data_IF_262991890036
#
_entry.id   IF_262991890036
#
_cell.length_a   1.000
_cell.length_b   1.000
_cell.length_c   1.000
_cell.angle_alpha   90.00
_cell.angle_beta   90.00
_cell.angle_gamma   90.00
#
_symmetry.space_group_name_H-M   'P 1'
#
loop_
_entity.id
_entity.type
_entity.pdbx_description
1 polymer ?
#
# COMPACT_ATOMS: atom_id res chain seq x y z
N UNK A 1 81.29 6.30 31.78
CA UNK A 1 81.36 7.63 31.81
C UNK A 1 80.63 7.78 30.31
N UNK A 2 79.33 8.88 31.25
CA UNK A 2 78.23 9.16 29.82
C UNK A 2 78.52 10.39 29.09
N UNK A 3 78.74 9.89 27.70
CA UNK A 3 78.63 10.63 26.66
C UNK A 3 77.88 11.31 26.39
N UNK A 4 76.93 12.40 26.44
CA UNK A 4 76.08 12.63 25.95
C UNK A 4 76.06 13.19 24.35
N UNK A 5 75.59 12.31 23.31
CA UNK A 5 75.60 12.65 22.23
C UNK A 5 73.58 13.20 21.63
N UNK A 6 73.59 14.22 20.77
CA UNK A 6 72.21 14.70 20.82
C UNK A 6 70.90 14.67 20.52
N UNK A 7 70.99 12.51 20.67
CA UNK A 7 69.30 12.23 20.84
C UNK A 7 69.66 10.97 21.23
N UNK A 8 69.33 10.13 22.77
CA UNK A 8 68.70 9.14 23.34
C UNK A 8 69.94 9.06 24.68
N UNK A 9 69.95 9.00 25.42
CA UNK A 9 70.69 8.23 26.71
C UNK A 9 70.83 6.48 26.35
N UNK A 10 71.72 6.53 25.49
CA UNK A 10 71.82 4.53 25.63
C UNK A 10 72.33 4.10 26.85
N UNK A 11 71.18 3.37 27.70
CA UNK A 11 71.63 2.81 29.00
C UNK A 11 71.77 1.74 28.59
N UNK A 12 73.09 1.39 29.60
CA UNK A 12 73.05 -0.46 29.20
C UNK A 12 74.44 -0.70 28.34
N UNK A 13 74.94 0.49 28.11
CA UNK A 13 76.17 0.17 26.87
C UNK A 13 77.56 -0.36 28.31
N UNK A 14 77.89 -1.73 28.47
CA UNK A 14 79.15 -2.05 29.47
C UNK A 14 80.42 -1.80 28.25
N UNK A 15 81.02 -0.57 28.67
CA UNK A 15 82.31 -0.67 27.37
C UNK A 15 83.11 -1.10 28.60
N UNK A 16 83.31 -2.12 29.66
CA UNK A 16 84.72 -2.32 30.25
C UNK A 16 85.23 -3.19 29.42
N UNK A 17 84.62 -4.19 28.48
CA UNK A 17 85.69 -4.90 27.19
C UNK A 17 86.05 -3.95 26.70
N UNK A 18 86.42 -2.73 26.10
CA UNK A 18 86.54 -2.26 25.10
C UNK A 18 88.37 -1.38 25.53
N UNK A 19 88.54 -1.15 27.11
CA UNK A 19 89.46 -0.34 27.79
C UNK A 19 90.50 -1.98 27.72
N UNK A 20 90.88 -3.15 27.89
CA UNK A 20 91.15 -4.27 27.87
C UNK A 20 92.35 -4.68 26.87
N UNK A 21 91.94 -4.37 25.72
CA UNK A 21 92.83 -4.66 24.68
C UNK A 21 93.14 -3.41 23.42
N UNK A 22 94.14 -3.42 22.79
CA UNK A 22 95.12 -2.26 22.42
C UNK A 22 95.20 -2.82 20.84
N UNK A 23 94.22 -3.51 20.05
CA UNK A 23 94.18 -4.68 19.29
C UNK A 23 93.28 -3.98 18.00
N UNK A 24 93.82 -2.53 17.02
CA UNK A 24 92.81 -2.09 16.21
C UNK A 24 91.77 -2.60 15.85
N UNK A 25 92.08 -3.73 14.80
CA UNK A 25 91.06 -4.67 14.28
C UNK A 25 90.48 -5.37 15.25
N UNK A 26 90.67 -5.87 17.23
CA UNK A 26 89.65 -6.11 17.84
C UNK A 26 88.46 -5.46 17.73
N UNK A 27 89.08 -4.35 18.13
CA UNK A 27 88.13 -3.14 18.90
C UNK A 27 86.82 -2.64 17.55
N UNK A 28 87.30 -2.71 16.22
CA UNK A 28 86.51 -2.61 15.30
C UNK A 28 85.75 -3.85 14.87
N UNK A 29 85.77 -5.20 14.83
CA UNK A 29 85.18 -6.01 15.36
C UNK A 29 84.20 -5.88 16.14
N UNK A 30 84.51 -5.61 17.86
CA UNK A 30 83.49 -5.42 18.75
C UNK A 30 82.54 -4.30 18.51
N UNK A 31 82.96 -3.17 18.03
CA UNK A 31 82.24 -1.97 17.80
C UNK A 31 81.12 -2.74 16.72
N UNK A 32 81.36 -3.01 15.69
CA UNK A 32 80.86 -3.71 14.61
C UNK A 32 79.80 -4.53 15.09
N UNK A 33 79.84 -5.47 16.21
CA UNK A 33 79.21 -7.43 16.59
C UNK A 33 78.29 -6.21 17.76
N UNK A 34 78.75 -5.17 18.74
CA UNK A 34 78.05 -4.31 19.29
C UNK A 34 76.61 -3.30 18.13
N UNK A 35 77.12 -2.81 17.94
CA UNK A 35 75.74 -2.11 16.99
C UNK A 35 74.78 -3.44 15.91
N UNK A 36 75.45 -4.34 15.51
CA UNK A 36 74.72 -5.38 14.82
C UNK A 36 73.85 -5.42 16.04
N UNK A 37 74.10 -6.06 17.37
CA UNK A 37 73.54 -5.98 18.34
C UNK A 37 71.70 -5.43 18.96
N UNK A 38 72.67 -3.57 18.78
CA UNK A 38 71.87 -2.94 19.05
C UNK A 38 70.53 -2.62 17.89
N UNK A 39 71.40 -3.29 16.67
CA UNK A 39 70.09 -3.06 15.88
C UNK A 39 69.46 -4.12 15.92
N UNK A 40 69.81 -5.28 15.75
CA UNK A 40 68.91 -6.57 15.91
C UNK A 40 67.64 -6.19 17.28
N UNK A 41 68.17 -5.78 18.50
CA UNK A 41 66.99 -5.50 19.62
C UNK A 41 66.05 -4.42 18.95
N UNK A 42 66.72 -3.22 19.01
CA UNK A 42 66.03 -2.16 17.95
C UNK A 42 64.70 -2.38 17.22
N UNK A 43 65.32 -3.63 16.58
CA UNK A 43 64.41 -4.11 14.98
C UNK A 43 63.75 -4.84 15.88
N UNK A 44 63.49 -5.66 16.62
CA UNK A 44 62.61 -6.86 17.11
C UNK A 44 61.82 -5.99 18.23
N UNK A 45 61.94 -4.98 18.76
CA UNK A 45 61.56 -3.72 19.85
C UNK A 45 60.28 -2.91 18.92
N UNK A 46 60.76 -2.57 17.65
CA UNK A 46 59.63 -2.12 16.66
C UNK A 46 58.87 -3.01 15.55
N UNK A 47 59.28 -3.85 15.91
CA UNK A 47 57.69 -5.33 15.18
C UNK A 47 56.99 -5.65 16.39
N UNK A 48 57.06 -5.44 17.81
CA UNK A 48 56.26 -5.70 19.11
C UNK A 48 55.60 -4.58 19.20
N UNK A 49 56.10 -3.34 18.67
CA UNK A 49 54.99 -2.00 19.22
C UNK A 49 54.31 -1.68 18.07
N UNK A 50 54.52 -2.50 16.47
CA UNK A 50 53.79 -1.95 15.43
C UNK A 50 52.80 -3.49 15.58
N UNK A 51 52.76 -4.47 15.86
CA UNK A 51 51.83 -5.55 16.18
C UNK A 51 50.78 -4.99 17.63
N UNK A 52 51.70 -4.26 18.39
CA UNK A 52 50.83 -3.82 19.21
C UNK A 52 49.96 -2.90 19.27
N UNK A 53 50.26 -1.91 18.13
CA UNK A 53 49.39 -0.70 17.88
C UNK A 53 48.63 -1.20 16.73
N UNK A 54 48.47 -2.51 15.71
CA UNK A 54 48.03 -3.08 14.98
C UNK A 54 46.59 -3.07 15.84
N UNK A 55 46.79 -3.78 17.02
CA UNK A 55 45.90 -4.62 17.95
C UNK A 55 45.18 -3.67 18.51
N UNK A 56 45.92 -2.54 19.02
CA UNK A 56 45.11 -1.30 19.49
C UNK A 56 44.07 -0.71 18.48
N UNK A 57 44.30 -0.78 17.20
CA UNK A 57 43.76 0.01 15.70
C UNK A 57 42.43 -0.50 15.81
N UNK A 58 42.35 -2.55 15.66
CA UNK A 58 41.90 -3.10 15.50
C UNK A 58 40.62 -3.14 16.52
N UNK A 59 41.45 -2.88 18.41
CA UNK A 59 39.97 -2.55 18.71
C UNK A 59 39.20 -1.32 18.96
N UNK A 60 40.00 -0.42 18.56
CA UNK A 60 39.26 0.79 18.38
C UNK A 60 38.41 0.98 17.35
N UNK A 61 38.93 0.54 16.26
CA UNK A 61 37.73 0.14 14.98
C UNK A 61 36.60 -0.49 15.56
N UNK A 62 36.50 -1.19 16.00
CA UNK A 62 35.44 -2.37 16.86
C UNK A 62 34.33 -1.67 17.57
N UNK A 63 35.16 -1.14 18.66
CA UNK A 63 34.44 -0.17 19.42
C UNK A 63 33.84 0.84 18.68
N UNK A 64 34.14 1.28 17.66
CA UNK A 64 33.53 2.68 16.68
C UNK A 64 32.59 2.11 16.40
N UNK A 65 32.80 1.00 15.32
CA UNK A 65 30.99 0.08 15.08
C UNK A 65 30.09 0.24 15.97
N UNK A 66 30.60 -0.71 17.16
CA UNK A 66 29.32 -0.88 17.90
C UNK A 66 28.77 0.52 18.81
N UNK A 67 29.99 1.49 18.69
CA UNK A 67 29.64 2.77 18.90
C UNK A 67 27.91 3.32 17.88
N UNK A 68 28.53 3.10 16.69
CA UNK A 68 27.87 3.49 15.34
C UNK A 68 26.59 2.77 15.84
N UNK A 69 26.44 1.44 16.04
CA UNK A 69 25.19 0.34 15.93
C UNK A 69 24.25 0.81 17.27
N UNK A 70 24.93 1.09 18.35
CA UNK A 70 24.21 1.32 19.97
C UNK A 70 23.29 2.99 19.25
N UNK A 71 24.42 4.44 18.73
CA UNK A 71 23.64 5.05 17.78
C UNK A 71 22.53 4.84 17.14
N UNK A 72 22.70 4.40 15.90
CA UNK A 72 21.36 4.01 15.40
C UNK A 72 20.49 2.86 15.99
N UNK A 73 20.39 2.27 16.84
CA UNK A 73 19.37 1.71 17.54
C UNK A 73 18.66 2.75 18.81
N UNK A 74 19.47 3.52 19.26
CA UNK A 74 18.98 4.14 20.08
C UNK A 74 18.34 5.81 19.75
N UNK A 75 19.27 6.21 18.61
CA UNK A 75 18.56 7.53 17.72
C UNK A 75 18.69 7.61 16.42
N UNK A 76 18.46 6.50 15.80
CA UNK A 76 18.26 5.97 14.42
C UNK A 76 16.56 6.24 14.37
N UNK A 77 16.06 6.51 12.96
CA UNK A 77 14.55 6.40 12.81
C UNK A 77 14.38 5.02 12.95
N UNK A 78 13.08 4.92 13.90
CA UNK A 78 12.74 3.62 14.37
C UNK A 78 11.09 2.88 12.91
N UNK A 79 10.80 3.89 12.29
CA UNK A 79 10.37 3.60 11.19
C UNK A 79 10.58 4.60 9.94
N UNK A 80 10.30 4.11 8.97
CA UNK A 80 10.43 5.08 7.65
C UNK A 80 9.90 5.40 7.61
N UNK A 81 10.12 7.10 7.94
CA UNK A 81 9.23 7.75 7.04
C UNK A 81 8.79 7.76 5.76
N UNK A 82 7.49 7.69 5.38
CA UNK A 82 6.70 7.50 4.16
C UNK A 82 7.67 8.64 3.20
N UNK A 83 8.24 8.63 2.29
CA UNK A 83 8.31 10.02 1.43
C UNK A 83 7.40 10.38 0.57
N UNK A 84 7.08 12.08 -0.13
CA UNK A 84 6.19 12.28 0.13
C UNK A 84 5.22 11.44 -1.27
N UNK A 85 6.03 10.50 -2.37
CA UNK A 85 5.39 9.70 -3.03
C UNK A 85 4.50 8.41 -2.55
N UNK A 86 4.83 7.87 -1.06
CA UNK A 86 4.17 6.92 -0.23
C UNK A 86 2.95 7.81 -0.16
N UNK A 87 2.98 9.04 0.49
CA UNK A 87 1.33 9.72 0.69
C UNK A 87 0.08 9.47 -0.32
N UNK A 88 0.66 9.30 -1.53
CA UNK A 88 -0.47 9.02 -2.83
C UNK A 88 -0.77 7.61 -2.55
N UNK A 89 -0.03 6.94 -2.07
CA UNK A 89 -0.91 5.60 -1.12
C UNK A 89 -1.86 5.53 -0.83
N UNK A 90 -1.91 6.61 -0.15
CA UNK A 90 -3.22 6.16 1.02
C UNK A 90 -4.14 7.34 0.38
N UNK A 91 -4.19 8.00 -1.00
CA UNK A 91 -4.79 8.87 -1.12
C UNK A 91 -5.98 8.03 -1.92
N UNK A 92 -5.89 7.19 -2.85
CA UNK A 92 -6.57 5.81 -2.91
C UNK A 92 -7.70 5.53 -2.30
N UNK A 93 -7.13 4.97 -0.67
CA UNK A 93 -8.15 4.68 0.26
C UNK A 93 -9.49 6.26 0.42
N UNK A 94 -8.65 7.03 0.62
CA UNK A 94 -9.87 8.84 0.84
C UNK A 94 -10.68 8.64 -0.91
N UNK A 95 -9.87 8.86 -1.52
CA UNK A 95 -10.65 8.70 -2.69
C UNK A 95 -12.33 7.74 -2.73
N UNK A 96 -11.74 6.28 -2.29
CA UNK A 96 -12.67 4.82 -2.56
C UNK A 96 -13.73 5.46 -1.18
N UNK A 97 -13.23 5.91 -0.19
CA UNK A 97 -14.44 6.30 1.00
C UNK A 97 -15.29 7.19 0.81
N UNK A 98 -14.52 8.58 -0.03
CA UNK A 98 -15.22 9.51 -0.85
C UNK A 98 -16.46 8.79 -1.68
N UNK A 99 -15.92 8.02 -2.63
CA UNK A 99 -17.27 7.56 -3.37
C UNK A 99 -17.89 6.72 -2.97
N UNK A 100 -18.05 5.55 -2.11
CA UNK A 100 -18.84 5.63 -0.89
C UNK A 100 -19.61 6.02 -0.19
N UNK A 101 -19.10 7.15 0.17
CA UNK A 101 -20.21 7.83 0.47
C UNK A 101 -21.20 8.85 -0.16
N UNK A 102 -20.52 9.15 -1.44
CA UNK A 102 -21.36 9.90 -2.42
C UNK A 102 -22.10 8.87 -3.11
N UNK A 103 -22.15 7.83 -3.07
CA UNK A 103 -22.75 6.39 -3.85
C UNK A 103 -24.03 6.16 -2.63
N UNK A 104 -23.97 6.48 -1.32
CA UNK A 104 -24.91 6.52 -0.41
C UNK A 104 -26.17 7.68 -0.30
N UNK A 105 -25.48 9.10 -0.35
CA UNK A 105 -26.24 10.49 -0.70
C UNK A 105 -27.07 10.37 -1.80
N UNK A 106 -26.76 9.79 -3.07
CA UNK A 106 -27.29 9.07 -4.22
C UNK A 106 -28.39 8.48 -3.53
N UNK A 107 -28.21 8.07 -3.32
CA UNK A 107 -29.34 6.96 -2.64
C UNK A 107 -30.56 7.42 -1.58
N UNK A 108 -30.21 8.24 -0.83
CA UNK A 108 -31.06 8.93 0.21
C UNK A 108 -31.69 10.20 -0.19
N UNK A 109 -31.05 11.06 -1.50
CA UNK A 109 -31.00 12.22 -1.61
C UNK A 109 -32.21 12.42 -3.10
N UNK A 110 -33.05 12.82 -3.38
CA UNK A 110 -34.14 12.74 -4.59
C UNK A 110 -33.10 13.29 -5.65
N UNK A 111 -32.57 12.93 -6.81
CA UNK A 111 -31.71 13.78 -7.58
C UNK A 111 -32.34 15.20 -8.07
N UNK A 112 -31.91 16.02 -7.37
CA UNK A 112 -32.36 17.47 -7.85
C UNK A 112 -31.74 17.80 -9.34
N UNK A 113 -32.76 18.39 -9.86
CA UNK A 113 -32.49 18.67 -11.16
C UNK A 113 -31.07 19.93 -11.48
N UNK A 114 -30.93 20.59 -10.30
CA UNK A 114 -30.01 21.34 -10.14
C UNK A 114 -28.67 21.06 -9.99
N UNK A 115 -28.27 19.86 -9.79
CA UNK A 115 -26.95 19.05 -9.74
C UNK A 115 -26.11 19.65 -11.43
N UNK A 116 -27.34 19.04 -12.52
CA UNK A 116 -26.14 19.73 -13.93
C UNK A 116 -26.24 20.97 -13.91
N UNK A 117 -26.85 22.31 -13.18
CA UNK A 117 -26.41 23.41 -13.33
C UNK A 117 -25.04 24.10 -13.11
N UNK A 118 -24.12 23.28 -11.84
CA UNK A 118 -23.04 23.51 -11.19
C UNK A 118 -21.80 23.76 -13.01
N UNK A 119 -21.51 25.21 -13.69
CA UNK A 119 -20.44 25.39 -14.17
C UNK A 119 -19.76 24.07 -15.01
N UNK A 120 -18.91 24.48 -15.74
CA UNK A 120 -18.70 23.21 -16.77
C UNK A 120 -17.09 22.79 -16.51
N UNK A 121 -17.38 22.30 -15.64
CA UNK A 121 -16.06 21.64 -15.34
C UNK A 121 -15.87 20.49 -16.50
N UNK A 122 -14.43 21.30 -17.60
CA UNK A 122 -13.77 20.22 -18.64
C UNK A 122 -14.14 18.65 -18.19
N UNK A 123 -15.10 17.99 -18.36
CA UNK A 123 -15.69 17.08 -18.54
C UNK A 123 -14.45 16.18 -19.23
N UNK A 124 -13.44 15.26 -18.67
CA UNK A 124 -12.74 14.43 -19.16
C UNK A 124 -13.36 13.91 -20.28
N UNK A 125 -12.82 13.67 -21.64
CA UNK A 125 -13.57 13.12 -22.53
C UNK A 125 -13.13 12.12 -22.73
N UNK A 126 -14.43 10.91 -22.38
CA UNK A 126 -14.33 9.48 -21.95
C UNK A 126 -12.93 9.18 -23.64
N UNK A 127 -12.22 8.43 -23.35
CA UNK A 127 -11.52 7.17 -24.20
C UNK A 127 -12.31 6.44 -24.86
N UNK A 128 -12.31 5.99 -26.13
CA UNK A 128 -13.13 5.39 -26.46
C UNK A 128 -12.84 3.85 -26.07
N UNK A 129 -13.47 2.42 -26.02
CA UNK A 129 -12.79 1.34 -25.27
C UNK A 129 -11.91 0.54 -26.63
N UNK A 130 -10.98 -0.05 -26.09
CA UNK A 130 -10.01 -0.13 -27.92
C UNK A 130 -10.73 -1.17 -28.56
N UNK A 131 -10.51 -0.89 -29.93
CA UNK A 131 -10.97 -1.61 -30.94
C UNK A 131 -10.84 -3.54 -30.99
N UNK A 132 -9.25 -3.58 -30.25
CA UNK A 132 -8.94 -5.10 -30.87
C UNK A 132 -9.78 -5.62 -29.73
N UNK A 133 -10.19 -5.14 -28.56
CA UNK A 133 -11.17 -6.35 -28.22
C UNK A 133 -12.48 -6.79 -28.83
N UNK A 134 -13.01 -7.80 -28.20
CA UNK A 134 -14.01 -8.71 -28.73
C UNK A 134 -15.30 -7.87 -28.64
N UNK A 135 -16.11 -7.32 -29.53
CA UNK A 135 -17.62 -6.91 -29.09
C UNK A 135 -18.68 -8.02 -29.48
N UNK A 136 -19.14 -7.75 -27.69
CA UNK A 136 -20.76 -8.71 -27.90
C UNK A 136 -21.86 -7.91 -28.03
N UNK A 137 -22.84 -8.02 -28.72
CA UNK A 137 -23.58 -7.41 -28.92
C UNK A 137 -25.06 -7.93 -28.14
N UNK A 138 -25.24 -6.94 -27.46
CA UNK A 138 -27.31 -6.85 -26.72
C UNK A 138 -28.00 -6.30 -27.11
N UNK A 139 -28.71 -6.70 -28.11
CA UNK A 139 -30.05 -6.00 -28.00
C UNK A 139 -31.15 -6.04 -26.69
N UNK A 140 -31.53 -5.01 -26.83
CA UNK A 140 -32.66 -4.49 -25.56
C UNK A 140 -33.60 -4.14 -26.22
N UNK A 141 -34.68 -4.81 -26.59
CA UNK A 141 -36.05 -4.28 -27.41
C UNK A 141 -36.67 -3.65 -26.16
N UNK A 142 -38.01 -2.80 -26.34
CA UNK A 142 -39.01 -2.97 -25.67
C UNK A 142 -39.66 -4.03 -25.35
N UNK A 143 -40.39 -4.52 -23.97
CA UNK A 143 -41.22 -5.26 -23.03
C UNK A 143 -42.34 -5.61 -24.82
N UNK A 144 -42.83 -4.68 -25.25
CA UNK A 144 -44.05 -4.42 -25.86
C UNK A 144 -43.96 -3.79 -27.52
N UNK A 145 -44.29 -4.60 -28.77
CA UNK A 145 -44.19 -3.78 -29.97
C UNK A 145 -45.28 -2.58 -30.18
N UNK A 146 -46.29 -2.63 -29.27
CA UNK A 146 -47.37 -1.68 -29.45
C UNK A 146 -47.06 -0.38 -28.06
N UNK A 147 -48.09 0.55 -28.34
CA UNK A 147 -47.86 1.66 -27.47
C UNK A 147 -48.98 1.06 -26.39
N UNK A 148 -48.14 1.29 -24.66
CA UNK A 148 -49.30 0.99 -23.53
C UNK A 148 -50.54 1.83 -23.66
N UNK A 149 -50.45 3.17 -24.15
CA UNK A 149 -51.41 3.88 -23.93
C UNK A 149 -52.82 3.64 -25.00
N UNK A 150 -52.29 3.83 -26.31
CA UNK A 150 -53.27 3.72 -27.48
C UNK A 150 -52.97 2.44 -28.40
N UNK A 151 -52.14 1.49 -27.87
CA UNK A 151 -52.11 -0.22 -28.12
C UNK A 151 -51.61 0.13 -30.22
N UNK A 152 -51.07 1.23 -30.72
CA UNK A 152 -50.66 1.16 -31.71
C UNK A 152 -49.16 0.96 -31.99
N UNK A 153 -49.19 0.36 -33.30
CA UNK A 153 -47.54 -0.45 -33.24
C UNK A 153 -46.55 0.95 -33.58
N UNK A 154 -45.30 0.84 -32.38
CA UNK A 154 -44.64 1.74 -32.27
C UNK A 154 -43.33 1.72 -33.73
N UNK A 155 -42.87 2.56 -33.95
CA UNK A 155 -42.27 3.00 -35.23
C UNK A 155 -40.89 2.85 -34.82
N UNK A 156 -39.92 2.47 -35.04
CA UNK A 156 -38.38 2.16 -34.81
C UNK A 156 -37.95 3.83 -35.51
N UNK A 157 -37.11 4.56 -34.45
CA UNK A 157 -36.39 5.86 -34.81
C UNK A 157 -35.20 5.95 -34.88
N UNK A 158 -34.37 5.15 -33.76
CA UNK A 158 -32.70 4.93 -33.86
C UNK A 158 -32.42 3.69 -32.91
N UNK A 159 -30.97 3.23 -32.85
CA UNK A 159 -30.18 2.70 -31.90
C UNK A 159 -29.71 3.58 -30.75
N UNK A 160 -30.16 3.34 -29.33
CA UNK A 160 -28.84 4.11 -29.04
C UNK A 160 -27.94 2.74 -28.21
N UNK A 161 -26.48 2.93 -28.73
CA UNK A 161 -25.51 1.97 -28.26
C UNK A 161 -24.64 2.56 -27.25
N UNK A 162 -24.60 2.06 -26.11
CA UNK A 162 -23.45 1.65 -25.13
C UNK A 162 -22.73 1.05 -24.81
N UNK A 163 -21.25 1.12 -25.21
CA UNK A 163 -20.31 -0.31 -24.50
C UNK A 163 -19.72 -0.19 -22.92
N UNK A 164 -19.67 -1.47 -22.70
CA UNK A 164 -19.23 -1.66 -21.57
C UNK A 164 -18.36 -2.52 -21.44
N UNK A 165 -16.81 -2.57 -20.57
CA UNK A 165 -16.05 -3.23 -20.53
C UNK A 165 -16.58 -4.62 -19.84
N UNK A 166 -16.23 -5.56 -20.10
CA UNK A 166 -16.78 -6.94 -19.53
C UNK A 166 -14.99 -7.33 -19.06
N UNK A 167 -14.75 -7.89 -17.44
CA UNK A 167 -13.47 -8.98 -17.48
C UNK A 167 -14.20 -10.57 -17.29
N UNK A 168 -13.91 -11.53 -18.61
CA UNK A 168 -13.69 -12.98 -17.95
C UNK A 168 -12.00 -13.21 -17.38
N UNK A 169 -12.32 -13.84 -16.48
CA UNK A 169 -10.87 -14.53 -16.28
C UNK A 169 -10.11 -15.02 -16.84
N UNK A 170 -9.28 -13.89 -16.90
CA UNK A 170 -7.73 -13.90 -18.45
C UNK A 170 -7.76 -12.75 -19.48
N UNK A 171 -9.49 -12.27 -19.68
CA UNK A 171 -9.56 -11.62 -20.57
C UNK A 171 -10.54 -10.65 -20.70
N UNK A 172 -10.12 -9.66 -21.79
CA UNK A 172 -11.75 -8.61 -22.14
C UNK A 172 -12.28 -8.93 -23.01
N UNK A 173 -13.45 -8.49 -22.84
CA UNK A 173 -14.72 -8.40 -24.03
C UNK A 173 -15.69 -6.61 -23.75
N UNK A 174 -15.75 -5.83 -24.81
CA UNK A 174 -16.56 -4.92 -24.76
C UNK A 174 -18.08 -5.43 -25.53
N UNK A 175 -19.29 -5.26 -23.96
CA UNK A 175 -20.50 -5.71 -24.57
C UNK A 175 -21.23 -4.14 -25.14
N UNK A 176 -21.87 -4.37 -25.83
CA UNK A 176 -22.25 -3.49 -26.85
C UNK A 176 -23.94 -3.69 -26.49
N UNK A 177 -24.21 -2.64 -25.82
CA UNK A 177 -26.00 -2.88 -25.79
C UNK A 177 -26.92 -2.17 -26.71
N UNK A 178 -27.34 -2.22 -27.35
CA UNK A 178 -28.34 -1.85 -28.63
C UNK A 178 -29.60 -1.42 -28.01
N UNK A 179 -30.01 -0.35 -27.76
CA UNK A 179 -31.25 0.09 -27.38
C UNK A 179 -32.27 0.47 -28.22
N UNK A 180 -32.89 -0.18 -29.35
CA UNK A 180 -33.68 0.47 -29.87
C UNK A 180 -34.69 1.20 -29.55
N UNK A 181 -35.09 2.60 -29.97
CA UNK A 181 -35.90 3.85 -29.67
C UNK A 181 -37.21 3.34 -31.04
N UNK A 182 -38.06 2.81 -30.24
CA UNK A 182 -39.46 3.40 -30.96
C UNK A 182 -40.39 4.30 -30.75
N UNK A 183 -41.11 5.05 -31.41
CA UNK A 183 -41.97 6.20 -31.01
C UNK A 183 -43.27 5.71 -31.44
N UNK A 184 -44.08 6.41 -31.05
CA UNK A 184 -45.69 6.22 -30.76
C UNK A 184 -46.22 7.41 -32.01
N UNK A 185 -46.52 7.07 -32.93
CA UNK A 185 -47.46 8.45 -33.81
C UNK A 185 -48.48 8.99 -33.04
N UNK A 186 -49.40 8.27 -32.70
CA UNK A 186 -50.64 8.67 -31.72
C UNK A 186 -50.04 9.52 -30.32
N UNK A 187 -49.28 8.94 -29.79
CA UNK A 187 -49.17 9.90 -28.32
C UNK A 187 -47.58 10.29 -28.24
N UNK A 188 -47.06 10.67 -29.58
CA UNK A 188 -45.45 10.84 -29.50
C UNK A 188 -44.64 10.76 -28.64
N UNK A 189 -44.76 9.58 -27.80
CA UNK A 189 -44.10 9.19 -26.60
C UNK A 189 -42.70 8.12 -27.22
N UNK A 190 -41.79 8.26 -26.49
CA UNK A 190 -40.18 7.32 -27.12
C UNK A 190 -40.19 6.32 -26.04
N UNK A 191 -40.17 4.95 -26.31
CA UNK A 191 -40.53 3.86 -25.97
C UNK A 191 -38.92 3.01 -26.40
N UNK A 192 -38.73 2.69 -25.19
CA UNK A 192 -37.07 1.77 -25.08
C UNK A 192 -36.99 0.85 -24.13
N UNK A 193 -36.06 -0.20 -24.47
CA UNK A 193 -35.49 -1.54 -23.30
C UNK A 193 -35.10 -0.92 -22.33
N UNK A 194 -35.36 -0.74 -20.72
CA UNK A 194 -34.62 -0.99 -19.64
C UNK A 194 -33.28 -1.24 -19.68
N UNK A 195 -31.68 -0.54 -19.03
CA UNK A 195 -30.51 -1.08 -19.00
C UNK A 195 -30.86 -1.91 -18.19
N UNK A 196 -30.04 -3.48 -17.90
CA UNK A 196 -29.96 -4.03 -16.39
C UNK A 196 -29.44 -2.91 -15.20
N UNK A 197 -29.34 -3.05 -14.33
CA UNK A 197 -29.26 -2.29 -13.15
C UNK A 197 -27.69 -2.43 -13.07
N UNK A 198 -26.80 -1.59 -12.88
CA UNK A 198 -25.32 -1.73 -12.76
C UNK A 198 -25.26 -1.03 -11.57
N UNK A 199 -24.16 -1.33 -10.67
CA UNK A 199 -23.70 -0.69 -9.66
C UNK A 199 -22.80 0.63 -9.86
N UNK A 200 -22.45 0.78 -10.78
CA UNK A 200 -21.97 2.35 -11.56
C UNK A 200 -22.99 2.50 -13.04
N UNK A 201 -23.98 3.15 -12.75
CA UNK A 201 -24.71 3.26 -14.09
C UNK A 201 -24.12 3.90 -15.34
N UNK A 202 -23.64 5.29 -15.07
CA UNK A 202 -22.80 6.07 -15.49
C UNK A 202 -21.24 5.47 -16.24
N UNK A 203 -21.10 4.51 -15.96
CA UNK A 203 -19.71 4.11 -16.02
C UNK A 203 -19.42 2.64 -17.32
N UNK A 204 -18.36 3.06 -18.09
CA UNK A 204 -17.68 2.24 -19.15
C UNK A 204 -17.47 0.95 -18.33
N UNK A 205 -17.91 0.26 -17.30
CA UNK A 205 -17.48 -0.92 -16.58
C UNK A 205 -18.51 -1.58 -16.35
N UNK A 206 -18.64 -3.28 -16.64
CA UNK A 206 -19.33 -4.10 -15.73
C UNK A 206 -18.95 -4.55 -14.44
N UNK A 207 -20.05 -5.07 -14.21
CA UNK A 207 -20.10 -5.58 -12.55
C UNK A 207 -18.90 -6.55 -12.02
N UNK A 208 -18.37 -7.09 -13.57
CA UNK A 208 -17.32 -8.39 -13.33
C UNK A 208 -15.50 -7.24 -13.15
N UNK A 209 -15.51 -6.38 -13.63
CA UNK A 209 -14.29 -5.31 -14.00
C UNK A 209 -14.35 -4.69 -12.35
N UNK A 210 -15.28 -4.29 -11.96
CA UNK A 210 -15.55 -4.26 -10.28
C UNK A 210 -15.15 -5.00 -9.43
N UNK A 211 -15.76 -6.53 -9.24
CA UNK A 211 -15.13 -7.65 -8.85
C UNK A 211 -13.94 -7.74 -8.66
N UNK A 212 -13.15 -7.83 -10.17
CA UNK A 212 -11.92 -8.02 -10.32
C UNK A 212 -11.11 -6.87 -9.60
N UNK A 213 -11.41 -5.84 -9.27
CA UNK A 213 -10.28 -4.64 -9.11
C UNK A 213 -10.45 -4.96 -7.08
N UNK A 214 -11.60 -5.46 -6.86
CA UNK A 214 -12.12 -5.48 -5.53
C UNK A 214 -11.23 -6.57 -4.86
N UNK A 215 -11.28 -7.75 -5.99
CA UNK A 215 -10.91 -9.19 -5.32
C UNK A 215 -9.70 -8.98 -5.44
N UNK A 216 -8.83 -8.39 -6.27
CA UNK A 216 -6.91 -8.09 -6.25
C UNK A 216 -6.64 -7.35 -5.71
N UNK A 217 -7.48 -6.30 -4.87
CA UNK A 217 -6.84 -5.05 -3.74
C UNK A 217 -7.27 -5.75 -2.30
N UNK A 218 -7.84 -6.51 -2.15
CA UNK A 218 -8.50 -7.36 -0.83
C UNK A 218 -8.00 -8.68 -0.70
N UNK A 219 -8.20 -9.47 -1.75
CA UNK A 219 -8.02 -11.12 -1.31
C UNK A 219 -6.40 -11.30 -2.07
N UNK A 220 -5.99 -10.54 -2.74
CA UNK A 220 -4.44 -10.60 -3.52
C UNK A 220 -3.52 -9.61 -2.70
N UNK A 221 -3.94 -8.59 -2.00
CA UNK A 221 -3.69 -7.47 -1.60
C UNK A 221 -2.50 -6.71 -2.19
N UNK A 222 -3.16 -6.26 -3.62
CA UNK A 222 -2.93 -5.75 -4.50
C UNK A 222 -2.98 -3.64 -4.69
N UNK A 223 -2.42 -3.36 -4.49
CA UNK A 223 -2.89 -1.84 -4.20
C UNK A 223 -3.02 -1.03 -5.94
N UNK A 224 -4.09 -0.25 -5.82
CA UNK A 224 -4.69 -0.10 -7.40
C UNK A 224 -3.94 0.48 -8.32
N UNK A 225 -2.13 1.37 -8.00
CA UNK A 225 -1.50 2.08 -8.55
C UNK A 225 -0.74 0.57 -9.44
N UNK A 226 -0.87 -0.56 -8.44
CA UNK A 226 -0.10 -1.32 -8.79
C UNK A 226 -1.27 -2.33 -9.86
N UNK A 227 -2.21 -2.16 -9.93
CA UNK A 227 -3.67 -3.35 -10.72
C UNK A 227 -3.29 -2.30 -11.91
N UNK A 228 -3.26 -0.77 -12.33
CA UNK A 228 -3.24 -0.25 -13.32
C UNK A 228 -1.84 -0.66 -14.13
N UNK A 229 -1.17 -0.94 -14.32
CA UNK A 229 -0.57 -1.18 -14.82
C UNK A 229 -0.88 -3.15 -15.52
N UNK A 230 -1.49 -3.30 -14.60
CA UNK A 230 -1.62 -4.75 -15.39
C UNK A 230 -2.60 -4.89 -16.25
N UNK A 231 -3.80 -3.88 -16.26
CA UNK A 231 -5.21 -3.65 -17.05
C UNK A 231 -4.73 -3.11 -18.10
N UNK A 232 -3.52 -1.83 -18.47
CA UNK A 232 -2.19 -1.71 -19.59
C UNK A 232 -1.86 -2.41 -20.11
N UNK A 233 -1.57 -3.84 -19.75
CA UNK A 233 -1.36 -4.83 -20.63
C UNK A 233 -2.13 -5.55 -21.52
N UNK A 234 -3.12 -5.19 -21.65
CA UNK A 234 -4.20 -5.08 -22.56
C UNK A 234 -5.42 -4.29 -23.14
N UNK A 235 -4.37 -3.11 -22.93
CA UNK A 235 -4.55 -1.60 -23.32
C UNK A 235 -5.70 -1.25 -22.82
N UNK A 236 -6.02 -1.45 -21.68
CA UNK A 236 -7.12 -1.08 -20.60
C UNK A 236 -7.07 -0.01 -20.10
N UNK A 237 -6.96 1.53 -20.31
CA UNK A 237 -6.82 2.38 -19.28
C UNK A 237 -7.38 2.67 -18.25
N UNK A 238 -7.39 2.27 -17.49
CA UNK A 238 -8.00 2.66 -16.05
C UNK A 238 -7.44 3.41 -14.89
N UNK A 239 -8.01 4.65 -15.23
CA UNK A 239 -7.12 5.67 -14.14
C UNK A 239 -7.49 5.00 -12.49
N UNK A 240 -6.01 5.58 -11.40
CA UNK A 240 -6.65 5.07 -9.74
C UNK A 240 -8.02 5.43 -9.29
N UNK A 241 -7.87 6.84 -9.58
CA UNK A 241 -9.10 7.35 -9.30
C UNK A 241 -10.47 6.63 -9.63
N UNK A 242 -10.91 5.93 -10.97
CA UNK A 242 -12.16 5.20 -11.44
C UNK A 242 -12.10 3.97 -10.68
N UNK A 243 -10.86 2.89 -10.14
CA UNK A 243 -10.75 2.01 -9.64
C UNK A 243 -11.00 2.32 -8.61
N UNK A 244 -10.65 3.39 -7.40
CA UNK A 244 -10.80 3.68 -5.85
C UNK A 244 -12.43 3.85 -5.98
N UNK A 245 -12.89 4.78 -7.45
CA UNK A 245 -14.25 5.52 -7.57
C UNK A 245 -15.38 3.78 -7.11
N UNK A 246 -14.95 2.37 -8.11
CA UNK A 246 -15.13 0.86 -8.50
C UNK A 246 -15.38 0.60 -6.67
N UNK A 247 -14.41 0.73 -6.14
CA UNK A 247 -14.24 0.12 -4.60
C UNK A 247 -14.98 0.95 -3.70
N UNK A 248 -15.30 2.24 -3.84
CA UNK A 248 -16.40 2.80 -2.81
C UNK A 248 -17.51 2.36 -3.49
N UNK A 249 -17.99 2.27 -4.73
CA UNK A 249 -19.14 1.98 -5.21
C UNK A 249 -19.95 0.56 -4.53
N UNK A 250 -18.89 -0.76 -4.82
CA UNK A 250 -18.74 -1.32 -4.35
C UNK A 250 -19.24 -2.05 -2.65
N UNK A 251 -18.70 -1.13 -1.45
CA UNK A 251 -18.95 -1.09 -0.91
C UNK A 251 -19.85 -0.63 -0.27
N UNK A 252 -20.24 0.73 -0.77
CA UNK A 252 -21.81 0.74 -0.52
C UNK A 252 -22.93 -0.06 -1.37
N UNK A 253 -22.37 -0.85 -1.95
CA UNK A 253 -23.35 -2.24 -2.86
C UNK A 253 -23.74 -2.81 -1.72
N UNK A 254 -22.58 -3.10 -0.93
CA UNK A 254 -22.08 -4.67 0.22
C UNK A 254 -22.47 -3.93 1.07
N UNK A 255 -22.74 -2.84 1.59
CA UNK A 255 -23.13 -2.08 3.48
C UNK A 255 -24.50 -3.04 3.52
N UNK A 256 -25.49 -2.76 2.72
CA UNK A 256 -26.87 -4.05 3.70
C UNK A 256 -26.37 -5.65 3.58
N UNK A 257 -25.57 -5.79 3.09
CA UNK A 257 -25.64 -7.39 3.55
C UNK A 257 -24.03 -7.30 4.46
N UNK A 258 -23.64 -6.50 4.87
CA UNK A 258 -22.33 -6.76 6.47
C UNK A 258 -23.40 -6.25 7.61
N UNK A 259 -24.55 -5.57 7.23
CA UNK A 259 -25.05 -5.09 8.37
C UNK A 259 -26.07 -6.36 8.42
N UNK A 260 -26.47 -6.64 7.55
CA UNK A 260 -27.14 -8.51 7.99
C UNK A 260 -26.10 -9.63 8.67
N UNK A 261 -25.15 -9.74 7.95
CA UNK A 261 -24.34 -10.01 8.78
C UNK A 261 -23.97 -10.02 10.37
N UNK A 262 -23.57 -8.29 11.02
CA UNK A 262 -23.56 -7.59 12.23
C UNK A 262 -24.58 -8.07 12.96
N UNK A 263 -26.40 -7.99 12.39
CA UNK A 263 -27.13 -8.50 13.40
C UNK A 263 -27.30 -10.18 13.07
N UNK A 264 -26.60 -10.87 12.21
CA UNK A 264 -26.63 -12.48 12.21
C UNK A 264 -25.98 -13.08 13.85
N UNK A 265 -24.37 -12.05 13.71
CA UNK A 265 -23.42 -12.23 14.26
C UNK A 265 -23.57 -12.31 15.94
N UNK A 266 -24.69 -10.78 16.23
CA UNK A 266 -25.36 -10.77 17.57
C UNK A 266 -25.90 -11.40 18.23
N UNK A 267 -26.73 -12.69 17.46
CA UNK A 267 -27.67 -13.51 17.69
C UNK A 267 -27.03 -14.94 18.00
N UNK A 268 -25.85 -15.14 17.84
CA UNK A 268 -24.63 -16.18 18.11
C UNK A 268 -24.84 -16.09 19.67
N UNK A 269 -24.29 -17.39 20.49
CA UNK A 269 -24.60 -17.33 21.84
C UNK A 269 -22.94 -16.90 21.99
N UNK A 270 -21.86 -17.58 21.39
CA UNK A 270 -20.30 -16.43 21.72
C UNK A 270 -19.94 -16.25 20.33
N UNK A 271 -19.04 -14.76 20.81
CA UNK A 271 -18.41 -13.55 19.85
C UNK A 271 -17.10 -13.69 20.28
N UNK A 272 -16.44 -14.08 19.33
CA UNK A 272 -14.74 -13.88 19.38
C UNK A 272 -14.61 -12.46 19.05
N UNK A 273 -13.47 -11.78 19.88
CA UNK A 273 -13.31 -10.31 19.30
C UNK A 273 -11.93 -10.28 19.61
N UNK A 274 -11.13 -9.90 18.80
CA UNK A 274 -9.55 -9.16 18.83
C UNK A 274 -9.75 -8.31 17.89
N UNK A 275 -8.65 -7.14 18.65
CA UNK A 275 -8.08 -5.81 17.90
C UNK A 275 -6.94 -5.95 17.60
N UNK A 276 -6.67 -5.32 16.29
CA UNK A 276 -5.31 -5.10 15.34
C UNK A 276 -4.97 -3.57 15.57
N UNK A 277 -3.95 -3.16 15.24
CA UNK A 277 -3.69 -1.79 15.60
C UNK A 277 -3.12 -1.60 14.06
N UNK A 278 -3.60 -0.72 13.33
CA UNK A 278 -3.06 -0.35 12.53
C UNK A 278 -2.81 1.41 12.21
N UNK A 279 -2.27 1.91 11.51
CA UNK A 279 -2.18 3.24 11.04
C UNK A 279 -3.20 3.82 10.17
N UNK A 280 -4.50 4.65 10.41
CA UNK A 280 -5.51 4.85 9.24
C UNK A 280 -5.05 6.59 8.72
N UNK A 281 -5.68 7.33 8.09
CA UNK A 281 -5.41 8.90 8.09
C UNK A 281 -6.69 9.65 8.63
N UNK A 282 -6.00 10.61 9.44
CA UNK A 282 -7.26 11.49 10.47
C UNK A 282 -7.30 12.34 9.43
N UNK A 283 -8.50 12.41 8.49
CA UNK A 283 -9.14 13.82 8.11
C UNK A 283 -9.40 14.43 8.23
N UNK A 284 -9.68 14.96 9.82
CA UNK A 284 -9.74 16.40 10.32
C UNK A 284 -8.63 17.19 10.91
N UNK A 285 -7.42 16.20 10.74
CA UNK A 285 -6.00 16.32 11.15
C UNK A 285 -5.20 17.09 9.95
N UNK A 286 -5.98 17.28 8.83
CA UNK A 286 -4.96 17.52 8.08
C UNK A 286 -4.25 16.84 7.03
N UNK A 287 -4.62 15.34 6.90
CA UNK A 287 -4.35 14.28 6.73
C UNK A 287 -3.02 13.74 7.11
N UNK A 288 -3.00 14.07 8.52
CA UNK A 288 -1.62 13.43 8.86
C UNK A 288 -2.28 11.97 9.68
N UNK A 289 -1.55 10.60 9.77
CA UNK A 289 -1.98 9.38 9.97
C UNK A 289 -2.17 9.56 11.61
N UNK A 290 -3.12 8.78 11.81
CA UNK A 290 -3.11 8.29 13.67
C UNK A 290 -3.13 7.19 13.70
N UNK A 291 -2.84 6.35 14.89
CA UNK A 291 -3.16 4.89 15.45
C UNK A 291 -4.59 5.12 15.68
N UNK A 292 -5.16 3.47 15.04
CA UNK A 292 -6.42 3.12 14.82
C UNK A 292 -6.39 1.47 14.97
N UNK A 293 -7.75 1.19 15.32
CA UNK A 293 -7.92 -0.13 15.22
C UNK A 293 -8.67 -0.93 14.80
N UNK A 294 -8.22 -1.96 13.84
CA UNK A 294 -9.35 -3.17 13.68
C UNK A 294 -9.95 -3.79 14.13
N UNK A 295 -11.01 -3.68 15.38
CA UNK A 295 -11.84 -4.75 15.92
C UNK A 295 -12.54 -5.82 14.82
N UNK A 296 -12.01 -7.31 14.83
CA UNK A 296 -12.48 -8.31 14.39
C UNK A 296 -13.65 -9.13 15.11
N UNK A 297 -14.33 -9.15 15.08
CA UNK A 297 -15.85 -9.97 15.65
C UNK A 297 -15.91 -11.30 15.03
N UNK A 298 -16.07 -12.69 15.43
CA UNK A 298 -15.86 -13.17 14.71
C UNK A 298 -17.10 -14.62 15.76
N UNK A 299 -17.90 -15.13 14.89
CA UNK A 299 -18.85 -16.03 15.68
C UNK A 299 -18.06 -17.20 15.96
N UNK A 300 -18.23 -18.07 17.15
CA UNK A 300 -17.58 -19.13 17.78
C UNK A 300 -17.92 -20.36 16.51
N UNK A 301 -17.11 -21.52 16.74
CA UNK A 301 -16.84 -22.31 16.13
C UNK A 301 -18.07 -22.81 15.68
N UNK A 302 -18.45 -23.74 16.91
CA UNK A 302 -19.99 -24.44 17.08
C UNK A 302 -21.42 -23.43 16.92
N UNK A 303 -20.99 -22.22 16.83
CA UNK A 303 -22.20 -21.76 16.55
C UNK A 303 -23.06 -21.36 15.17
N UNK A 304 -23.01 -22.32 14.54
CA UNK A 304 -23.25 -21.98 13.18
C UNK A 304 -22.14 -21.76 12.06
N UNK A 305 -23.17 -21.16 10.77
CA UNK A 305 -22.30 -20.75 9.97
C UNK A 305 -20.82 -19.34 10.17
N UNK A 306 -19.97 -19.79 9.73
CA UNK A 306 -18.97 -18.69 10.03
C UNK A 306 -18.95 -17.00 9.83
N UNK A 307 -19.58 -16.20 10.67
CA UNK A 307 -19.48 -14.83 10.34
C UNK A 307 -17.83 -14.15 10.95
N UNK A 308 -17.65 -12.84 10.09
CA UNK A 308 -16.39 -12.61 10.34
C UNK A 308 -17.07 -10.94 10.31
N UNK A 309 -17.02 -10.06 11.13
CA UNK A 309 -17.20 -8.72 10.97
C UNK A 309 -15.99 -7.93 11.50
N UNK A 310 -15.93 -6.54 10.94
CA UNK A 310 -14.67 -5.44 11.29
C UNK A 310 -15.52 -4.11 11.49
N UNK A 311 -14.83 -3.94 12.55
CA UNK A 311 -15.71 -2.06 13.36
C UNK A 311 -13.85 -1.63 12.92
N UNK A 312 -13.91 -0.54 12.71
CA UNK A 312 -13.00 0.41 12.20
C UNK A 312 -12.72 1.56 13.31
N UNK A 313 -12.26 1.70 14.28
CA UNK A 313 -12.27 2.77 15.42
C UNK A 313 -10.54 3.56 15.53
N UNK A 314 -10.63 5.01 15.88
CA UNK A 314 -9.56 5.35 16.41
C UNK A 314 -9.24 4.97 17.80
N UNK A 315 -9.56 4.17 18.61
CA UNK A 315 -9.08 4.04 20.17
C UNK A 315 -9.68 2.66 20.65
N UNK A 316 -8.77 2.57 21.32
CA UNK A 316 -9.21 1.14 22.21
C UNK A 316 -9.59 1.18 23.19
N UNK A 317 -10.48 1.98 23.63
CA UNK A 317 -11.55 2.28 25.01
C UNK A 317 -12.61 1.29 24.81
N UNK A 318 -13.20 0.79 25.96
CA UNK A 318 -14.22 -0.10 26.20
C UNK A 318 -15.70 0.20 25.49
N UNK A 319 -15.50 1.51 25.09
CA UNK A 319 -16.85 2.35 24.72
C UNK A 319 -17.12 1.59 23.12
N UNK A 320 -16.16 1.21 22.38
CA UNK A 320 -15.76 0.64 21.15
C UNK A 320 -16.94 -0.97 21.04
N UNK A 321 -16.21 -1.76 21.44
CA UNK A 321 -16.88 -3.15 21.29
C UNK A 321 -18.10 -2.94 22.42
N UNK A 322 -18.55 -2.22 23.24
CA UNK A 322 -19.76 -2.15 24.05
C UNK A 322 -20.72 -1.46 23.20
N UNK A 323 -20.28 -0.66 22.81
CA UNK A 323 -21.64 -0.20 21.27
C UNK A 323 -21.75 -0.62 20.41
N UNK A 324 -20.40 -1.55 19.76
CA UNK A 324 -20.63 -2.37 18.45
C UNK A 324 -21.59 -3.93 19.31
N UNK A 325 -21.52 -4.07 19.86
CA UNK A 325 -22.42 -5.29 20.63
C UNK A 325 -23.57 -4.83 21.16
N UNK A 326 -24.06 -4.07 21.30
CA UNK A 326 -25.03 -3.20 21.60
C UNK A 326 -26.41 -4.40 21.73
N UNK A 327 -26.85 -5.11 22.28
CA UNK A 327 -28.31 -6.08 22.27
C UNK A 327 -27.85 -7.68 22.17
N UNK A 328 -26.31 -7.53 22.15
CA UNK A 328 -25.47 -9.50 22.47
C UNK A 328 -26.02 -9.72 24.03
N UNK A 329 -26.57 -10.95 23.97
CA UNK A 329 -26.67 -10.89 25.55
C UNK A 329 -25.51 -12.23 25.87
N UNK A 330 -25.00 -13.21 24.94
CA UNK A 330 -24.05 -13.82 24.85
C UNK A 330 -25.29 -14.95 26.10
N UNK A 331 -24.07 -15.98 26.42
CA UNK A 331 -24.40 -17.16 26.99
C UNK A 331 -23.26 -17.21 27.83
#
# INVERSE_FOLDING_TARGET
MNICTGSGILSGMDISALNTTNDIEKLRAMALAMVQKLMSENAADKVEQERELLAKNQRIQLLEEMLKLVRQQRFGKKCETLAGMQRSLFEEDVDADIAALTAHLDKLLPQSPEEDEKAPRSRPVRRPLPAHLPRVEKIIRPDTDHCPECDEPLHHIRDAMSEKLEYIPAHFVVNRYIRPQYSCPCCQKVFSGEMPAHILPKSAVEPSVIAQVVISKHCDHQPLYRQRPIFARSDVDLSVSSMADMVGAAGAALSPLAALLHRELLSRPVVHADETTLKILDTKKGGKSCSGYLWAYVSGERSGSQIVCFDCRPGRGHQYPENWLQGWSGT
#
